data_IF_436882674385
#
_entry.id   IF_436882674385
#
_cell.length_a   1.000
_cell.length_b   1.000
_cell.length_c   1.000
_cell.angle_alpha   90.00
_cell.angle_beta   90.00
_cell.angle_gamma   90.00
#
_symmetry.space_group_name_H-M   'P 1'
#
loop_
_entity.id
_entity.type
_entity.pdbx_description
1 polymer ?
#
# COMPACT_ATOMS: atom_id res chain seq x y z
N UNK A 1 26.72 48.42 -47.32
CA UNK A 1 25.48 48.87 -46.14
C UNK A 1 26.26 48.04 -44.57
N UNK A 2 26.98 49.26 -44.44
CA UNK A 2 27.51 48.98 -42.87
C UNK A 2 26.52 48.70 -41.71
N UNK A 3 25.82 48.14 -41.47
CA UNK A 3 25.14 48.28 -39.71
C UNK A 3 25.96 48.15 -38.33
N UNK A 4 25.97 49.32 -37.85
CA UNK A 4 26.86 49.58 -36.60
C UNK A 4 25.72 48.73 -35.57
N UNK A 5 25.61 47.75 -35.01
CA UNK A 5 25.50 46.98 -33.50
C UNK A 5 25.56 48.05 -32.53
N UNK A 6 24.61 48.40 -31.45
CA UNK A 6 24.93 49.36 -30.45
C UNK A 6 24.51 48.40 -29.49
N UNK A 7 25.51 48.03 -28.38
CA UNK A 7 25.53 46.97 -26.65
C UNK A 7 24.91 47.96 -26.19
N UNK A 8 23.36 48.07 -25.43
CA UNK A 8 23.35 48.43 -24.67
C UNK A 8 23.47 47.47 -23.48
N UNK A 9 24.79 47.92 -22.60
CA UNK A 9 25.03 47.01 -21.40
C UNK A 9 23.67 46.99 -20.13
N UNK A 10 22.96 45.94 -19.92
CA UNK A 10 22.14 46.23 -18.93
C UNK A 10 22.85 45.88 -17.43
N UNK A 11 23.31 46.22 -16.25
CA UNK A 11 23.82 45.67 -15.00
C UNK A 11 23.11 44.76 -14.44
N UNK A 12 23.68 43.52 -14.11
CA UNK A 12 23.18 42.49 -13.69
C UNK A 12 23.35 42.60 -12.18
N UNK A 13 22.46 42.86 -11.46
CA UNK A 13 22.67 42.99 -10.11
C UNK A 13 22.32 41.47 -9.28
N UNK A 14 23.40 41.13 -8.38
CA UNK A 14 23.58 40.03 -8.16
C UNK A 14 23.00 39.98 -6.71
N UNK A 15 22.08 39.40 -6.17
CA UNK A 15 20.90 39.47 -5.13
C UNK A 15 21.69 38.13 -4.27
N UNK A 16 22.75 38.11 -3.25
CA UNK A 16 23.29 36.95 -2.45
C UNK A 16 22.26 37.23 -1.73
N UNK A 17 21.26 35.65 -1.88
CA UNK A 17 20.51 35.14 -0.58
C UNK A 17 21.00 34.35 0.58
N UNK A 18 21.49 34.83 1.69
CA UNK A 18 22.11 33.99 2.79
C UNK A 18 21.22 32.71 2.70
N UNK A 19 21.72 31.59 2.35
CA UNK A 19 20.82 30.39 2.92
C UNK A 19 21.21 30.30 4.42
N UNK A 20 19.85 30.53 5.14
CA UNK A 20 19.42 29.95 6.23
C UNK A 20 20.09 28.72 6.73
N UNK A 21 21.30 28.46 7.34
CA UNK A 21 21.40 26.78 7.77
C UNK A 21 20.27 26.34 8.58
N UNK A 22 19.76 25.11 8.10
CA UNK A 22 18.58 24.86 8.58
C UNK A 22 19.86 23.86 9.78
N UNK A 23 18.95 23.99 10.98
CA UNK A 23 19.78 22.91 12.23
C UNK A 23 20.15 21.44 11.76
N UNK A 24 21.01 21.28 11.43
CA UNK A 24 21.81 19.82 11.11
C UNK A 24 20.86 18.92 11.77
N UNK A 25 19.90 18.20 10.87
CA UNK A 25 19.37 16.92 11.36
C UNK A 25 20.61 16.18 12.22
N UNK A 26 20.17 15.19 13.44
CA UNK A 26 20.84 14.55 13.92
C UNK A 26 21.04 13.25 13.08
N UNK A 27 22.23 12.76 13.30
CA UNK A 27 22.66 11.41 12.40
C UNK A 27 21.93 10.43 12.76
N UNK A 28 21.41 9.53 11.51
CA UNK A 28 20.61 8.03 11.97
C UNK A 28 21.93 7.22 13.38
N UNK A 29 20.90 6.47 14.17
CA UNK A 29 21.54 5.52 14.84
C UNK A 29 21.58 4.58 14.78
N UNK A 30 22.67 3.94 14.73
CA UNK A 30 22.79 2.25 14.20
C UNK A 30 21.59 0.99 14.43
N UNK A 31 21.49 0.66 13.42
CA UNK A 31 20.91 -0.62 13.58
C UNK A 31 21.21 -1.57 13.91
N UNK A 32 20.35 -2.51 15.60
CA UNK A 32 21.03 -2.97 16.14
C UNK A 32 20.45 -4.49 16.67
N UNK A 33 19.35 -4.86 15.54
CA UNK A 33 18.50 -5.83 15.74
C UNK A 33 18.10 -6.56 14.09
N UNK A 34 17.67 -7.67 14.19
CA UNK A 34 17.22 -8.19 12.78
C UNK A 34 16.42 -6.72 12.00
N UNK A 35 16.30 -7.34 11.00
CA UNK A 35 15.37 -5.92 10.01
C UNK A 35 14.88 -7.12 9.36
N UNK A 36 13.60 -6.89 9.27
CA UNK A 36 12.23 -7.57 8.37
C UNK A 36 11.96 -6.82 7.41
N UNK A 37 11.80 -7.51 5.68
CA UNK A 37 11.39 -6.74 5.00
C UNK A 37 10.19 -7.79 4.54
N UNK A 38 9.32 -7.02 3.75
CA UNK A 38 7.86 -7.86 2.92
C UNK A 38 8.01 -7.02 1.65
N UNK A 39 7.84 -7.68 0.06
CA UNK A 39 6.71 -6.87 -0.60
C UNK A 39 5.51 -6.61 -0.41
N UNK A 40 5.49 -5.71 -1.11
CA UNK A 40 3.95 -5.05 -1.17
C UNK A 40 3.86 -4.45 -2.62
N UNK A 41 2.58 -4.19 -3.38
CA UNK A 41 1.84 -3.50 -4.36
C UNK A 41 1.03 -2.07 -4.58
N UNK A 42 1.86 -1.25 -4.78
CA UNK A 42 0.74 -0.36 -4.67
C UNK A 42 -0.16 0.39 -6.02
N UNK A 43 -1.23 0.58 -5.59
CA UNK A 43 -2.58 0.68 -6.63
C UNK A 43 -3.30 1.64 -6.35
N UNK A 44 -3.98 2.54 -7.57
CA UNK A 44 -3.63 2.27 -8.76
C UNK A 44 -2.48 2.32 -9.45
N UNK A 45 -1.99 1.46 -10.30
CA UNK A 45 -1.25 1.51 -11.24
C UNK A 45 -1.44 -0.05 -12.51
N UNK A 46 -2.08 0.66 -13.34
CA UNK A 46 -2.15 -0.40 -14.80
C UNK A 46 -0.75 -1.55 -14.72
N UNK A 47 0.13 -1.10 -14.31
CA UNK A 47 1.32 -2.09 -14.17
C UNK A 47 2.14 -2.26 -12.46
N UNK A 48 0.79 -2.20 -11.71
CA UNK A 48 1.73 -2.51 -10.23
C UNK A 48 2.85 -1.76 -9.62
N UNK A 49 3.20 -0.98 -8.55
CA UNK A 49 4.23 -0.48 -8.38
C UNK A 49 4.60 -1.03 -7.13
N UNK A 50 5.84 -2.11 -7.12
CA UNK A 50 6.89 -2.59 -5.98
C UNK A 50 6.95 -1.96 -4.88
N UNK A 51 6.54 -1.80 -3.67
CA UNK A 51 7.24 -1.17 -2.72
C UNK A 51 8.15 -2.90 -1.68
N UNK A 52 8.97 -1.86 -0.79
CA UNK A 52 9.30 -3.14 0.19
C UNK A 52 9.58 -2.27 1.48
N UNK A 53 8.63 -2.81 2.27
CA UNK A 53 8.03 -2.62 3.97
C UNK A 53 9.25 -3.18 4.52
N UNK A 54 9.82 -2.31 5.23
CA UNK A 54 11.05 -2.84 5.77
C UNK A 54 10.60 -2.34 7.49
N UNK A 55 10.90 -3.18 8.28
CA UNK A 55 10.64 -3.02 9.96
C UNK A 55 12.09 -3.73 10.90
N UNK A 56 12.34 -2.94 11.62
CA UNK A 56 13.13 -3.72 13.01
C UNK A 56 12.56 -4.80 14.08
N UNK A 57 12.88 -5.88 14.19
CA UNK A 57 12.53 -6.39 15.11
C UNK A 57 12.85 -5.82 16.56
N UNK A 58 13.71 -5.09 16.70
CA UNK A 58 13.34 -3.96 18.01
C UNK A 58 12.36 -2.80 18.26
N UNK A 59 11.43 -2.70 19.05
CA UNK A 59 10.83 -1.76 19.56
C UNK A 59 11.59 -0.63 19.82
N UNK A 60 10.75 0.59 19.86
CA UNK A 60 11.54 1.68 20.16
C UNK A 60 10.40 2.40 21.49
N UNK A 61 10.58 3.85 22.19
CA UNK A 61 9.74 4.73 22.58
C UNK A 61 8.99 5.68 22.00
N UNK A 62 8.73 5.11 20.97
CA UNK A 62 7.73 6.06 19.81
C UNK A 62 7.33 5.09 18.94
N UNK A 63 5.59 5.75 18.78
CA UNK A 63 5.57 4.29 17.14
C UNK A 63 5.52 5.08 16.13
N UNK A 64 6.13 6.27 16.07
CA UNK A 64 6.67 6.77 14.37
C UNK A 64 8.07 6.82 14.22
N UNK A 65 9.06 6.16 14.34
CA UNK A 65 10.51 6.30 14.33
C UNK A 65 10.30 5.47 12.84
N UNK A 66 11.18 5.95 12.17
CA UNK A 66 11.77 5.40 11.16
C UNK A 66 12.98 5.15 10.81
N UNK A 67 13.03 4.34 9.84
CA UNK A 67 14.51 3.65 9.25
C UNK A 67 14.40 4.57 7.98
N UNK A 68 15.81 4.81 8.19
CA UNK A 68 16.26 5.89 7.14
C UNK A 68 17.12 5.07 6.34
N UNK A 69 16.43 5.29 4.72
CA UNK A 69 17.00 4.53 3.82
C UNK A 69 17.50 5.17 2.53
N UNK A 70 18.72 4.89 1.61
CA UNK A 70 18.42 5.60 0.74
C UNK A 70 18.51 4.32 -0.46
N UNK A 71 18.01 4.59 -1.80
CA UNK A 71 17.87 3.71 -3.18
C UNK A 71 18.50 4.04 -3.95
N UNK A 72 19.68 3.22 -4.43
CA UNK A 72 20.42 4.00 -5.95
C UNK A 72 19.86 2.84 -6.78
N UNK A 73 19.53 3.30 -7.88
CA UNK A 73 18.47 2.36 -9.41
C UNK A 73 20.20 2.30 -10.17
N UNK A 74 20.27 1.24 -10.79
CA UNK A 74 20.91 0.51 -12.06
C UNK A 74 19.87 -0.28 -12.99
N UNK A 75 20.35 -0.05 -14.90
CA UNK A 75 19.74 -1.01 -15.39
C UNK A 75 19.59 -2.19 -14.66
N UNK A 76 19.11 -2.91 -14.49
CA UNK A 76 18.51 -4.89 -13.55
C UNK A 76 19.20 -4.77 -12.42
N UNK A 77 19.59 -3.64 -11.48
CA UNK A 77 19.80 -3.31 -10.22
C UNK A 77 19.23 -2.42 -9.32
N UNK A 78 19.32 -3.00 -7.61
CA UNK A 78 18.87 -2.41 -7.07
C UNK A 78 19.42 -2.23 -5.41
N UNK A 79 20.21 -0.78 -5.38
CA UNK A 79 20.63 -1.10 -3.86
C UNK A 79 20.33 -0.24 -2.93
N UNK A 80 19.71 -0.95 -2.11
CA UNK A 80 18.96 -0.25 -0.75
C UNK A 80 20.26 -0.01 0.36
N UNK A 81 20.40 0.74 0.73
CA UNK A 81 21.28 1.31 1.64
C UNK A 81 20.63 1.97 3.27
N UNK A 82 20.54 0.69 4.73
CA UNK A 82 20.10 1.05 5.81
C UNK A 82 21.04 1.84 6.32
N UNK A 83 20.57 3.01 6.53
CA UNK A 83 21.30 4.31 7.22
C UNK A 83 21.40 4.17 8.66
N UNK A 84 20.43 3.98 9.13
CA UNK A 84 19.83 3.46 10.59
C UNK A 84 18.53 4.07 10.86
N UNK A 85 18.48 4.27 12.15
CA UNK A 85 17.22 4.48 12.99
C UNK A 85 17.18 6.23 13.36
N UNK A 86 15.78 6.50 13.03
CA UNK A 86 15.96 8.01 13.21
C UNK A 86 14.29 8.21 13.70
N UNK A 87 14.84 9.09 15.00
CA UNK A 87 13.31 9.60 15.47
C UNK A 87 12.80 10.52 14.90
N UNK A 88 11.27 10.59 15.15
CA UNK A 88 10.82 12.12 14.57
C UNK A 88 10.83 13.20 15.46
N UNK A 89 10.33 14.40 15.06
CA UNK A 89 10.67 15.62 15.92
C UNK A 89 9.56 15.61 17.03
N UNK A 90 8.06 15.38 16.30
CA UNK A 90 7.08 14.44 17.73
C UNK A 90 7.08 13.00 17.69
N UNK A 91 7.25 12.35 19.11
CA UNK A 91 7.25 10.92 19.04
C UNK A 91 5.34 10.70 19.63
N UNK A 92 5.25 9.97 18.40
CA UNK A 92 3.74 9.42 18.94
C UNK A 92 3.94 8.43 20.23
N UNK A 93 3.06 8.43 21.04
CA UNK A 93 3.30 7.86 22.37
C UNK A 93 2.77 6.37 22.00
N UNK A 94 3.74 5.18 22.04
CA UNK A 94 3.90 4.33 22.24
C UNK A 94 5.19 2.98 21.70
N UNK A 95 4.93 2.34 21.86
CA UNK A 95 5.88 1.28 21.47
C UNK A 95 6.05 0.91 19.92
N UNK A 96 6.99 0.90 19.11
CA UNK A 96 6.59 0.23 17.62
C UNK A 96 8.16 0.46 17.07
N UNK A 97 8.46 -0.61 15.85
CA UNK A 97 9.51 -0.76 15.41
C UNK A 97 10.08 0.56 14.61
N UNK A 98 10.58 0.53 14.07
CA UNK A 98 11.56 1.54 13.13
C UNK A 98 10.71 0.58 11.90
N UNK A 99 10.37 1.84 11.19
CA UNK A 99 9.49 1.44 10.00
C UNK A 99 10.05 2.50 8.56
N UNK A 100 10.49 1.71 7.29
CA UNK A 100 10.62 2.38 6.25
C UNK A 100 9.57 1.56 5.05
N UNK A 101 9.22 2.56 4.12
CA UNK A 101 8.87 2.35 3.11
C UNK A 101 9.73 2.46 1.78
N UNK A 102 9.85 1.85 0.90
CA UNK A 102 10.80 1.55 -0.38
C UNK A 102 9.89 1.52 -1.48
N UNK A 103 9.73 2.36 -2.52
CA UNK A 103 9.30 2.80 -3.64
C UNK A 103 10.35 1.71 -4.74
N UNK A 104 10.32 0.71 -5.56
CA UNK A 104 10.74 0.14 -6.83
C UNK A 104 9.99 0.50 -7.51
N UNK A 105 9.24 1.04 -8.13
CA UNK A 105 8.73 1.56 -8.93
C UNK A 105 7.69 0.58 -10.15
N UNK A 106 7.79 0.62 -11.15
CA UNK A 106 7.39 -0.59 -11.78
C UNK A 106 8.66 -0.93 -12.71
N UNK A 107 8.41 -2.44 -12.67
CA UNK A 107 9.39 -3.25 -12.90
C UNK A 107 8.47 -4.29 -14.33
N UNK A 108 9.36 -4.42 -15.02
CA UNK A 108 8.88 -4.92 -16.25
C UNK A 108 9.32 -6.75 -15.89
N UNK A 109 8.51 -7.70 -16.37
CA UNK A 109 9.29 -9.38 -16.52
C UNK A 109 10.87 -9.23 -16.68
N UNK A 110 11.11 -10.00 -15.87
CA UNK A 110 12.59 -10.10 -15.61
C UNK A 110 13.12 -10.82 -14.72
N UNK A 111 14.61 -10.77 -14.29
CA UNK A 111 15.68 -10.65 -13.02
C UNK A 111 16.35 -9.22 -13.21
N UNK A 112 16.53 -8.80 -11.36
CA UNK A 112 17.17 -7.67 -11.26
C UNK A 112 17.75 -8.51 -9.59
N UNK A 113 19.01 -7.68 -9.74
CA UNK A 113 19.89 -7.97 -8.67
C UNK A 113 19.23 -7.04 -7.23
N UNK A 114 19.37 -7.27 -6.11
CA UNK A 114 18.58 -6.39 -5.22
C UNK A 114 20.02 -6.97 -4.37
N UNK A 115 20.74 -5.43 -4.00
CA UNK A 115 21.58 -5.50 -2.79
C UNK A 115 21.15 -4.71 -1.66
N UNK A 116 21.44 -5.23 -0.52
CA UNK A 116 21.16 -4.45 0.68
C UNK A 116 22.40 -4.27 1.67
N UNK A 117 22.51 -2.90 1.67
CA UNK A 117 23.98 -2.59 2.97
C UNK A 117 23.23 -2.02 3.84
N UNK A 118 23.59 -3.05 5.21
CA UNK A 118 22.94 -2.95 6.78
C UNK A 118 24.32 -3.05 7.28
N UNK A 119 24.86 -1.61 8.06
CA UNK A 119 25.73 -1.43 8.92
C UNK A 119 27.36 -1.73 8.13
N UNK A 120 27.66 -1.36 6.80
CA UNK A 120 28.59 -1.91 6.04
C UNK A 120 28.78 -3.51 5.65
N UNK A 121 27.61 -3.91 5.94
CA UNK A 121 27.75 -5.30 5.56
C UNK A 121 27.01 -5.72 4.12
N UNK A 122 27.38 -6.07 3.26
CA UNK A 122 26.21 -6.13 2.02
C UNK A 122 25.30 -7.61 2.08
N UNK A 123 24.23 -7.68 1.69
CA UNK A 123 23.54 -8.79 1.61
C UNK A 123 23.02 -8.67 0.05
N UNK A 124 23.17 -10.02 -0.89
CA UNK A 124 22.89 -9.99 -2.13
C UNK A 124 20.90 -10.49 -2.16
N UNK A 125 20.64 -10.57 -2.98
CA UNK A 125 19.51 -11.10 -3.63
C UNK A 125 19.05 -11.39 -4.73
N UNK A 126 17.92 -12.47 -5.64
CA UNK A 126 17.38 -11.83 -6.99
C UNK A 126 16.59 -11.56 -6.96
N UNK A 127 15.76 -10.68 -6.96
CA UNK A 127 14.22 -10.70 -7.72
C UNK A 127 13.79 -10.69 -8.42
N UNK A 128 12.71 -11.63 -8.87
CA UNK A 128 12.17 -12.71 -9.52
C UNK A 128 10.83 -12.00 -9.96
N UNK A 129 10.72 -11.02 -11.74
CA UNK A 129 9.27 -10.29 -11.64
C UNK A 129 8.90 -11.01 -12.85
N UNK A 130 7.26 -11.43 -13.00
CA UNK A 130 6.72 -11.91 -13.90
C UNK A 130 5.14 -10.88 -14.05
N UNK A 131 4.72 -11.36 -15.11
CA UNK A 131 3.21 -11.07 -14.95
C UNK A 131 2.40 -11.00 -14.02
N UNK A 132 2.52 -12.01 -13.03
CA UNK A 132 1.73 -12.59 -11.96
C UNK A 132 2.19 -12.63 -10.74
N UNK A 133 3.82 -12.65 -10.39
CA UNK A 133 4.16 -12.19 -9.08
C UNK A 133 5.46 -11.59 -9.22
N UNK A 134 6.01 -11.11 -7.88
CA UNK A 134 7.30 -10.99 -7.81
C UNK A 134 7.94 -11.55 -6.62
N UNK A 135 8.88 -12.45 -6.71
CA UNK A 135 9.79 -13.31 -5.40
C UNK A 135 11.39 -13.30 -5.55
N UNK A 136 11.62 -12.28 -4.60
CA UNK A 136 12.90 -12.64 -3.53
C UNK A 136 13.41 -13.85 -3.53
N UNK A 137 14.60 -14.43 -4.10
CA UNK A 137 15.51 -15.26 -3.92
C UNK A 137 16.77 -15.26 -3.24
N UNK A 138 17.07 -15.47 -1.75
CA UNK A 138 18.56 -15.95 -1.55
C UNK A 138 18.19 -14.23 -0.08
N UNK A 139 19.27 -13.80 0.45
CA UNK A 139 19.12 -12.37 0.92
C UNK A 139 18.92 -13.05 2.70
N UNK A 140 18.14 -14.00 3.16
CA UNK A 140 18.48 -13.76 4.59
C UNK A 140 19.57 -14.27 5.12
N UNK A 141 19.70 -13.57 6.61
CA UNK A 141 20.79 -13.16 7.36
C UNK A 141 20.64 -13.20 9.06
N UNK A 142 21.39 -13.15 9.48
CA UNK A 142 21.26 -12.57 11.03
C UNK A 142 20.83 -11.60 11.41
N UNK A 143 21.11 -10.72 10.62
CA UNK A 143 20.37 -9.04 10.77
C UNK A 143 19.25 -9.07 9.75
N UNK A 144 19.16 -9.50 8.60
CA UNK A 144 18.04 -9.39 7.71
C UNK A 144 17.28 -10.81 7.70
N UNK A 145 15.95 -10.74 7.44
CA UNK A 145 14.97 -11.53 7.09
C UNK A 145 13.97 -11.26 6.53
N UNK A 146 13.29 -11.96 4.99
CA UNK A 146 12.40 -11.83 4.31
C UNK A 146 11.58 -12.22 4.51
N UNK A 147 10.15 -12.21 5.40
CA UNK A 147 9.21 -12.23 5.90
C UNK A 147 8.26 -13.58 5.14
N UNK A 148 8.11 -12.91 3.71
CA UNK A 148 7.71 -13.67 2.87
C UNK A 148 8.46 -13.57 1.21
N UNK A 149 8.77 -14.30 0.53
CA UNK A 149 9.36 -14.11 -0.55
C UNK A 149 8.79 -14.19 -1.48
N UNK A 150 7.27 -14.31 -1.83
CA UNK A 150 6.52 -14.35 -2.76
C UNK A 150 5.45 -13.07 -2.72
N UNK A 151 5.10 -12.41 -3.36
CA UNK A 151 4.05 -11.50 -3.80
C UNK A 151 3.42 -12.09 -5.24
N UNK A 152 1.64 -12.08 -4.60
CA UNK A 152 1.21 -11.86 -6.18
C UNK A 152 0.48 -10.59 -6.45
N UNK A 153 0.38 -10.55 -7.74
CA UNK A 153 -0.02 -9.34 -8.39
C UNK A 153 -1.29 -9.29 -8.57
N UNK A 154 -1.90 -8.11 -7.86
CA UNK A 154 -3.31 -7.72 -8.23
C UNK A 154 -3.84 -7.78 -9.16
N UNK A 155 -4.70 -8.61 -10.01
CA UNK A 155 -5.21 -8.56 -11.16
C UNK A 155 -6.21 -7.20 -11.67
N UNK A 156 -6.20 -6.48 -12.90
CA UNK A 156 -6.47 -5.20 -13.10
C UNK A 156 -8.52 -5.10 -12.67
N UNK A 157 -8.91 -6.59 -13.10
CA UNK A 157 -9.77 -6.60 -12.48
C UNK A 157 -10.74 -7.69 -11.46
N UNK A 158 -9.84 -7.58 -10.68
CA UNK A 158 -10.64 -8.38 -9.55
C UNK A 158 -11.09 -7.29 -8.57
N UNK A 159 -11.92 -7.84 -8.12
CA UNK A 159 -12.42 -6.99 -6.79
C UNK A 159 -12.88 -8.23 -6.00
N UNK A 160 -12.56 -7.69 -4.32
CA UNK A 160 -12.34 -8.31 -3.43
C UNK A 160 -13.04 -7.61 -1.95
N UNK A 161 -13.51 -7.93 -0.70
CA UNK A 161 -13.34 -7.37 0.22
C UNK A 161 -13.88 -8.54 1.11
N UNK A 162 -15.16 -7.83 2.11
CA UNK A 162 -15.86 -8.76 2.66
C UNK A 162 -17.29 -7.89 3.45
N UNK A 163 -17.69 -8.84 4.17
CA UNK A 163 -19.02 -8.47 4.67
C UNK A 163 -19.25 -8.54 5.72
N UNK A 164 -19.56 -8.34 7.14
CA UNK A 164 -19.90 -8.27 8.19
C UNK A 164 -20.99 -7.55 8.92
N UNK A 165 -21.81 -8.69 9.45
CA UNK A 165 -23.19 -9.09 9.93
C UNK A 165 -23.14 -9.47 11.43
N UNK A 166 -24.59 -9.62 12.46
CA UNK A 166 -24.52 -9.99 13.47
C UNK A 166 -25.35 -10.29 13.54
N UNK A 167 -26.52 -10.55 13.02
CA UNK A 167 -27.69 -11.16 12.96
C UNK A 167 -28.27 -12.12 11.69
N UNK A 168 -30.19 -12.31 11.50
CA UNK A 168 -30.30 -13.06 10.37
C UNK A 168 -30.74 -12.12 9.46
N UNK A 169 -31.05 -10.70 9.64
CA UNK A 169 -31.11 -9.59 8.96
C UNK A 169 -30.26 -8.46 8.63
N UNK A 170 -28.81 -9.13 8.94
CA UNK A 170 -28.13 -8.48 8.23
C UNK A 170 -27.19 -9.63 7.44
N UNK A 171 -27.54 -11.35 7.91
CA UNK A 171 -27.43 -12.22 6.85
C UNK A 171 -28.07 -11.97 5.38
N UNK A 172 -29.62 -11.21 5.72
CA UNK A 172 -30.21 -11.53 4.03
C UNK A 172 -29.87 -10.47 3.68
N UNK A 173 -29.29 -9.14 4.05
CA UNK A 173 -28.89 -8.01 3.34
C UNK A 173 -27.39 -8.12 2.56
N UNK A 174 -26.70 -8.81 3.82
CA UNK A 174 -25.60 -9.31 2.78
C UNK A 174 -25.43 -10.22 2.11
N UNK A 175 -26.35 -11.14 1.37
CA UNK A 175 -26.75 -12.25 0.44
C UNK A 175 -27.60 -11.15 -0.61
N UNK A 176 -28.46 -10.19 -0.12
CA UNK A 176 -28.89 -9.15 -1.27
C UNK A 176 -27.20 -8.34 -2.04
N UNK A 177 -26.74 -7.84 -1.40
CA UNK A 177 -25.35 -7.26 -1.77
C UNK A 177 -24.41 -8.20 -2.64
N UNK A 178 -24.49 -9.22 -2.35
CA UNK A 178 -23.37 -10.08 -2.81
C UNK A 178 -24.16 -10.42 -4.12
N UNK A 179 -25.28 -10.49 -4.08
CA UNK A 179 -26.55 -10.89 -5.73
C UNK A 179 -26.50 -9.73 -6.55
N UNK A 180 -26.52 -8.44 -5.56
CA UNK A 180 -26.56 -7.29 -6.54
C UNK A 180 -24.77 -6.87 -7.09
N UNK A 181 -23.80 -7.40 -6.75
CA UNK A 181 -22.71 -7.31 -7.33
C UNK A 181 -22.89 -8.34 -8.38
N UNK A 182 -23.28 -9.27 -8.63
CA UNK A 182 -23.46 -10.58 -9.56
C UNK A 182 -24.36 -10.01 -10.60
N UNK A 183 -25.42 -9.44 -9.88
CA UNK A 183 -26.31 -8.54 -11.15
C UNK A 183 -25.61 -7.69 -12.07
N UNK A 184 -24.49 -7.00 -11.26
CA UNK A 184 -24.07 -5.74 -11.70
C UNK A 184 -22.74 -6.51 -12.57
N UNK A 185 -22.66 -7.39 -12.73
CA UNK A 185 -21.71 -8.82 -13.67
C UNK A 185 -20.51 -8.98 -13.08
N UNK A 186 -20.40 -9.02 -11.40
CA UNK A 186 -19.20 -9.77 -11.03
C UNK A 186 -19.65 -11.52 -11.28
N UNK A 187 -18.04 -11.72 -11.37
CA UNK A 187 -18.77 -13.29 -11.51
C UNK A 187 -17.30 -13.89 -11.33
N UNK A 188 -17.70 -15.27 -10.64
CA UNK A 188 -17.20 -16.13 -9.68
C UNK A 188 -15.83 -16.09 -10.29
N UNK A 189 -14.51 -15.79 -9.79
CA UNK A 189 -13.43 -16.26 -10.66
C UNK A 189 -12.38 -17.01 -9.91
N UNK A 190 -11.48 -17.96 -10.04
CA UNK A 190 -10.65 -18.67 -9.70
C UNK A 190 -8.82 -17.97 -9.36
N UNK A 191 -8.97 -17.29 -8.90
CA UNK A 191 -7.50 -16.41 -8.88
C UNK A 191 -6.29 -17.00 -8.47
N UNK A 192 -5.22 -17.21 -8.76
CA UNK A 192 -3.68 -17.48 -8.15
C UNK A 192 -3.72 -17.65 -6.68
N UNK A 193 -3.62 -18.95 -6.03
CA UNK A 193 -3.57 -19.05 -4.70
C UNK A 193 -1.71 -18.22 -4.37
N UNK A 194 -1.69 -17.72 -3.57
CA UNK A 194 -0.86 -16.68 -2.48
C UNK A 194 -1.27 -15.65 -1.97
N UNK A 195 -0.61 -15.20 -1.04
CA UNK A 195 -0.13 -13.89 -0.90
C UNK A 195 -0.45 -12.53 -1.60
N UNK A 196 -1.28 -12.04 -1.37
CA UNK A 196 -1.60 -10.50 -2.09
C UNK A 196 -1.45 -9.41 -0.70
N UNK A 197 -0.93 -7.96 -1.14
CA UNK A 197 -0.38 -7.35 -0.01
C UNK A 197 -0.47 -5.65 -0.85
N UNK A 198 -1.93 -5.25 -1.05
CA UNK A 198 -2.21 -4.09 -2.06
C UNK A 198 -1.98 -2.76 -1.26
N UNK A 199 -1.53 -2.11 -1.80
CA UNK A 199 -1.53 -0.43 -0.84
C UNK A 199 -2.51 0.87 -2.02
N UNK A 200 -3.54 0.42 -1.50
CA UNK A 200 -4.52 1.40 -1.61
C UNK A 200 -4.91 2.90 -1.06
N UNK A 201 -4.25 3.10 0.50
CA UNK A 201 -4.27 3.83 1.11
C UNK A 201 -3.21 3.86 2.12
N UNK A 202 -2.03 4.67 1.94
CA UNK A 202 -0.68 4.68 2.96
C UNK A 202 -1.00 4.89 4.54
N UNK A 203 -0.34 3.64 5.16
CA UNK A 203 -0.30 3.23 6.21
C UNK A 203 -1.66 2.03 6.68
N UNK A 204 -1.87 1.85 5.38
CA UNK A 204 -3.25 0.88 5.26
C UNK A 204 -2.08 -0.62 5.35
N UNK A 205 -1.92 -1.86 5.83
CA UNK A 205 -1.25 -2.57 6.13
C UNK A 205 -1.97 -4.06 5.33
N UNK A 206 -2.93 -3.85 4.79
CA UNK A 206 -4.03 -4.91 3.90
C UNK A 206 -3.08 -6.37 3.60
N UNK A 207 -2.95 -7.28 3.63
CA UNK A 207 -2.70 -8.57 3.17
C UNK A 207 -3.80 -9.67 3.72
N UNK A 208 -4.02 -10.13 1.93
CA UNK A 208 -4.93 -11.34 1.79
C UNK A 208 -4.55 -12.95 1.43
N UNK A 209 -4.84 -13.57 1.19
CA UNK A 209 -4.28 -15.05 1.20
C UNK A 209 -5.80 -15.42 -0.02
N UNK A 210 -5.30 -15.70 -1.11
CA UNK A 210 -6.01 -16.73 -1.89
C UNK A 210 -5.76 -17.91 -1.58
N UNK A 211 -6.78 -18.90 -1.08
CA UNK A 211 -6.55 -20.31 -0.79
C UNK A 211 -6.54 -21.24 -1.86
N UNK A 212 -5.92 -22.54 -2.02
CA UNK A 212 -5.77 -23.52 -2.81
C UNK A 212 -7.07 -23.76 -3.58
N UNK A 213 -8.67 -23.17 -2.95
CA UNK A 213 -9.47 -23.65 -3.54
C UNK A 213 -10.35 -21.99 -4.15
N UNK A 214 -9.09 -21.08 -4.33
CA UNK A 214 -10.01 -20.20 -5.05
C UNK A 214 -10.51 -18.50 -3.97
N UNK A 215 -10.69 -19.00 -2.48
CA UNK A 215 -11.15 -18.46 -1.70
C UNK A 215 -10.38 -17.50 -0.72
N UNK A 216 -10.99 -15.98 -0.92
CA UNK A 216 -10.28 -15.30 -0.22
C UNK A 216 -10.38 -15.86 1.59
N UNK A 217 -8.78 -15.48 1.92
CA UNK A 217 -8.78 -15.59 3.39
C UNK A 217 -8.21 -14.43 3.75
N UNK A 218 -9.13 -13.78 5.11
CA UNK A 218 -8.22 -12.58 5.64
C UNK A 218 -7.23 -13.32 6.58
N UNK A 219 -6.63 -12.30 7.05
CA UNK A 219 -5.88 -12.43 8.54
C UNK A 219 -6.53 -11.47 9.51
N UNK A 220 -6.82 -12.18 10.51
CA UNK A 220 -7.26 -12.09 11.87
C UNK A 220 -8.66 -12.10 11.68
N UNK A 221 -9.05 -11.34 13.02
CA UNK A 221 -10.73 -11.55 13.55
C UNK A 221 -10.79 -9.68 13.47
N UNK A 222 -11.88 -9.39 12.40
CA UNK A 222 -12.34 -8.17 12.39
C UNK A 222 -13.75 -7.81 13.29
N UNK A 223 -13.84 -8.48 14.67
CA UNK A 223 -14.74 -8.22 15.64
C UNK A 223 -16.20 -8.64 15.40
N UNK A 224 -16.26 -9.26 14.19
CA UNK A 224 -17.86 -9.31 13.97
C UNK A 224 -18.36 -11.14 14.10
N UNK A 225 -19.19 -10.81 14.33
CA UNK A 225 -19.87 -12.19 14.66
C UNK A 225 -19.81 -13.09 13.22
N UNK A 226 -20.14 -12.52 12.40
CA UNK A 226 -20.64 -13.03 10.69
C UNK A 226 -19.59 -12.41 10.15
N UNK A 227 -18.51 -12.70 9.13
CA UNK A 227 -17.28 -12.21 8.40
C UNK A 227 -17.55 -13.48 7.32
N UNK A 228 -17.82 -12.66 6.10
CA UNK A 228 -18.05 -13.21 4.66
C UNK A 228 -17.22 -12.69 3.68
N UNK A 229 -15.35 -13.14 3.84
CA UNK A 229 -14.73 -12.68 2.60
C UNK A 229 -15.10 -12.87 1.17
N UNK A 230 -15.08 -12.05 0.10
CA UNK A 230 -15.06 -12.44 -1.48
C UNK A 230 -14.26 -11.76 -2.40
N UNK A 231 -14.37 -12.52 -3.29
CA UNK A 231 -13.70 -11.52 -3.80
C UNK A 231 -13.98 -12.76 -5.73
N UNK A 232 -13.89 -11.50 -6.80
CA UNK A 232 -14.36 -11.76 -8.25
C UNK A 232 -13.92 -11.03 -9.03
N UNK A 233 -14.21 -11.76 -10.22
CA UNK A 233 -13.61 -10.58 -11.86
C UNK A 233 -14.77 -9.98 -11.98
N UNK A 234 -14.34 -8.42 -11.82
CA UNK A 234 -15.52 -7.33 -12.34
C UNK A 234 -15.09 -6.43 -13.74
N UNK A 235 -15.45 -6.40 -14.34
CA UNK A 235 -15.31 -5.53 -15.74
C UNK A 235 -16.19 -4.14 -15.93
N UNK A 236 -17.12 -3.73 -15.09
CA UNK A 236 -18.19 -3.17 -15.19
C UNK A 236 -17.66 -1.55 -14.34
N UNK A 237 -18.88 -0.90 -14.36
CA UNK A 237 -18.37 0.89 -13.91
C UNK A 237 -18.39 0.54 -12.51
N UNK A 238 -17.25 1.33 -12.11
CA UNK A 238 -16.75 1.36 -10.66
C UNK A 238 -17.97 2.28 -10.00
N UNK A 239 -18.94 3.57 -10.95
CA UNK A 239 -19.91 3.93 -9.96
C UNK A 239 -20.83 2.87 -9.68
N UNK A 240 -21.06 2.17 -10.57
CA UNK A 240 -22.02 0.73 -9.77
C UNK A 240 -22.02 -0.12 -8.75
N UNK A 241 -20.72 0.21 -8.19
CA UNK A 241 -20.31 -0.80 -7.56
C UNK A 241 -20.41 0.48 -6.35
N UNK A 242 -19.56 1.49 -6.06
CA UNK A 242 -20.03 2.68 -5.59
C UNK A 242 -21.60 2.83 -5.05
N UNK A 243 -22.45 2.78 -6.09
CA UNK A 243 -23.74 2.99 -5.54
C UNK A 243 -24.12 1.80 -4.68
N UNK A 244 -24.16 0.42 -5.35
CA UNK A 244 -24.36 -0.64 -4.23
C UNK A 244 -23.53 -0.98 -2.68
N UNK A 245 -22.14 0.02 -2.78
CA UNK A 245 -21.62 -0.58 -1.06
C UNK A 245 -22.43 0.88 -0.44
N UNK A 246 -23.34 2.33 -0.96
CA UNK A 246 -23.51 3.22 -0.74
C UNK A 246 -25.00 2.76 -0.10
N UNK A 247 -25.69 2.18 -0.97
CA UNK A 247 -27.33 1.54 -0.25
C UNK A 247 -27.30 0.62 0.62
N UNK A 248 -26.29 -0.26 0.62
CA UNK A 248 -25.84 -1.42 1.44
C UNK A 248 -25.87 -0.49 3.05
N UNK A 249 -25.10 0.69 3.37
CA UNK A 249 -24.58 1.51 4.37
C UNK A 249 -25.97 2.17 4.21
N UNK A 250 -26.28 2.79 4.15
CA UNK A 250 -27.49 3.11 3.76
C UNK A 250 -28.97 2.91 4.45
N UNK A 251 -28.94 1.70 3.57
CA UNK A 251 -30.55 1.18 4.31
C UNK A 251 -29.87 0.54 5.62
N UNK A 252 -29.00 -0.47 5.94
CA UNK A 252 -28.41 -0.99 7.39
C UNK A 252 -27.46 -0.54 8.03
N UNK A 253 -27.84 0.72 8.70
CA UNK A 253 -26.73 1.80 8.85
C UNK A 253 -26.91 0.86 10.71
N UNK A 254 -25.23 0.37 10.74
CA UNK A 254 -24.77 -0.20 11.73
C UNK A 254 -25.18 -1.86 11.94
N UNK A 255 -26.16 -2.25 11.49
CA UNK A 255 -26.17 -4.00 11.19
C UNK A 255 -25.61 -4.49 10.27
N UNK A 256 -25.39 -3.70 8.89
CA UNK A 256 -23.93 -4.42 7.82
C UNK A 256 -22.82 -3.31 7.61
N UNK A 257 -21.68 -4.23 7.79
CA UNK A 257 -20.33 -3.39 7.06
C UNK A 257 -19.87 -3.41 6.11
N UNK A 258 -19.35 -3.60 4.92
CA UNK A 258 -19.17 -3.71 3.97
C UNK A 258 -17.60 -3.11 3.48
N UNK A 259 -16.54 -3.57 2.87
CA UNK A 259 -15.41 -3.13 2.49
C UNK A 259 -15.43 -3.79 1.06
N UNK A 260 -15.47 -2.95 0.15
CA UNK A 260 -15.14 -3.54 -1.55
C UNK A 260 -13.54 -2.42 -1.97
N UNK A 261 -12.60 -3.58 -2.52
CA UNK A 261 -11.05 -2.79 -3.15
C UNK A 261 -11.35 -3.66 -4.36
N UNK A 262 -10.50 -2.96 -5.17
CA UNK A 262 -10.65 -3.04 -6.40
C UNK A 262 -9.46 -3.10 -7.41
N UNK A 263 -8.77 -4.10 -8.16
CA UNK A 263 -7.52 -3.91 -8.88
C UNK A 263 -7.22 -2.58 -9.28
N UNK A 264 -8.21 -1.95 -9.59
CA UNK A 264 -7.79 -0.07 -10.08
C UNK A 264 -7.49 0.59 -9.13
N UNK A 265 -7.08 0.27 -7.54
CA UNK A 265 -6.92 0.96 -6.24
C UNK A 265 -8.39 1.79 -5.79
N UNK A 266 -9.36 1.00 -6.17
CA UNK A 266 -11.14 2.06 -5.52
C UNK A 266 -11.08 1.11 -4.34
N UNK A 267 -10.92 1.77 -3.02
CA UNK A 267 -11.79 1.59 -1.71
C UNK A 267 -13.04 2.01 -1.64
N UNK A 268 -14.06 0.89 -1.34
CA UNK A 268 -15.53 1.81 -0.71
C UNK A 268 -15.58 0.72 0.45
N UNK A 269 -16.38 1.91 1.60
CA UNK A 269 -16.88 1.34 2.94
C UNK A 269 -18.51 1.79 2.79
N UNK A 270 -19.17 1.30 3.40
CA UNK A 270 -20.33 1.47 3.64
C UNK A 270 -20.70 2.72 4.37
N UNK A 271 -20.23 2.54 5.28
CA UNK A 271 -20.17 3.23 6.46
C UNK A 271 -19.88 4.69 6.17
N UNK A 272 -18.59 5.16 5.49
CA UNK A 272 -17.78 5.95 5.32
C UNK A 272 -19.18 7.08 4.20
N UNK A 273 -19.13 6.26 3.36
CA UNK A 273 -20.43 6.58 2.11
C UNK A 273 -21.71 6.64 2.90
N UNK A 274 -22.14 6.03 3.31
CA UNK A 274 -23.38 6.42 3.84
C UNK A 274 -23.35 7.81 5.24
N UNK A 275 -22.44 7.77 5.33
CA UNK A 275 -22.14 8.88 6.69
C UNK A 275 -22.15 10.29 5.71
N UNK A 276 -21.44 10.42 3.99
CA UNK A 276 -21.38 11.27 3.97
C UNK A 276 -23.15 12.05 3.11
N UNK A 277 -23.90 11.23 2.81
CA UNK A 277 -25.31 12.14 2.72
C UNK A 277 -25.84 12.94 3.59
N UNK A 278 -25.54 12.52 4.63
CA UNK A 278 -26.24 12.85 6.08
C UNK A 278 -25.99 14.24 6.73
N UNK A 279 -24.46 14.42 5.92
CA UNK A 279 -24.04 15.32 6.44
C UNK A 279 -24.45 16.75 5.10
N UNK A 280 -24.62 16.08 4.07
CA UNK A 280 -24.86 17.53 2.87
C UNK A 280 -26.80 17.74 3.19
N UNK A 281 -27.50 16.32 3.40
CA UNK A 281 -29.16 16.69 3.77
C UNK A 281 -28.79 18.09 5.12
N UNK A 282 -27.95 17.88 6.22
CA UNK A 282 -28.12 19.12 7.33
C UNK A 282 -28.18 20.13 6.66
N UNK A 283 -26.28 20.44 6.07
CA UNK A 283 -26.30 21.97 5.31
C UNK A 283 -27.65 22.34 4.11
N UNK A 284 -28.35 21.38 3.67
CA UNK A 284 -29.50 22.37 2.58
C UNK A 284 -30.75 22.49 3.69
N UNK A 285 -30.81 22.00 4.79
CA UNK A 285 -31.55 22.59 5.51
C UNK A 285 -31.46 23.82 6.94
N UNK A 286 -30.34 24.45 6.39
CA UNK A 286 -29.79 25.59 7.55
C UNK A 286 -29.37 26.34 6.27
#
# INVERSE_FOLDING_TARGET
MLHRLVWLGVPLAVIVTGCLSHPTRPAPRPINSTVHLELAETLPSAQGTLRLRLRTEREYGCSNVALATSLARAPGSFQLTLLGVRNPGVCLTGLGPATAEVDLGHLTAGEYTLRFILNGAAIESRLLVTAGAYRIVGGNTASFTIDHSTLRRVPERMAWGWIGYADAAGQAAAKDFLDGLRAAGAEAHVFASGRYAPVIQPGVNEVFHIDARGRLVLGGTLGFVHLEPYVFRYAGDDEVLRGLVRATGEQHPGAVYVLLDTGNGIQLMSWTLAGSTRARRASDRS
#
